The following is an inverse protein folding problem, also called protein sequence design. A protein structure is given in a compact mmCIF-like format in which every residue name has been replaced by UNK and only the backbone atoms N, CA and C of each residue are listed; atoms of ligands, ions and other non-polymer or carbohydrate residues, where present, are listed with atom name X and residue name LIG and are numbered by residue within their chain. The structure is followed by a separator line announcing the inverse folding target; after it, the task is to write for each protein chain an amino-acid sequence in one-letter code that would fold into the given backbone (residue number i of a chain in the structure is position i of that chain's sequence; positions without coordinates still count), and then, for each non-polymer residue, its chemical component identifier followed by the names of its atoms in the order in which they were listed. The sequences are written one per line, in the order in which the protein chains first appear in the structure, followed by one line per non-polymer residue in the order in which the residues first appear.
data_IF_168257906592
#
_entry.id   IF_168257906592
#
_cell.length_a   1.000
_cell.length_b   1.000
_cell.length_c   1.000
_cell.angle_alpha   90.00
_cell.angle_beta   90.00
_cell.angle_gamma   90.00
#
_symmetry.space_group_name_H-M   'P 1'
#
loop_
_entity.id
_entity.type
_entity.pdbx_description
1 polymer ?
#
# COMPACT_ATOMS: atom_id res chain seq x y z
N UNK A 1 23.33 10.01 28.58
CA UNK A 1 23.19 10.45 27.22
C UNK A 1 21.81 10.39 27.02
N UNK A 2 20.86 11.35 27.05
CA UNK A 2 19.13 11.56 26.44
C UNK A 2 19.71 11.42 24.66
N UNK A 3 19.63 10.30 24.55
CA UNK A 3 19.21 9.94 22.95
C UNK A 3 18.67 11.16 22.35
N UNK A 4 18.58 12.51 21.84
CA UNK A 4 18.23 13.83 21.28
C UNK A 4 17.54 13.44 19.73
N UNK A 5 16.99 12.19 19.70
CA UNK A 5 15.78 11.96 18.59
C UNK A 5 15.03 12.88 18.21
N UNK A 6 15.71 13.75 17.05
CA UNK A 6 15.03 15.17 16.78
C UNK A 6 14.02 15.16 16.40
N UNK A 7 12.71 15.31 16.78
CA UNK A 7 11.63 15.25 16.79
C UNK A 7 11.19 15.99 15.36
N UNK A 8 12.29 16.44 14.68
CA UNK A 8 12.35 16.88 13.26
C UNK A 8 12.16 16.06 12.56
N UNK A 9 12.07 14.38 12.19
CA UNK A 9 11.60 13.83 11.35
C UNK A 9 10.08 12.96 11.17
N UNK A 10 9.35 13.76 11.74
CA UNK A 10 8.11 13.08 11.96
C UNK A 10 7.10 14.01 10.90
N UNK A 11 7.57 13.89 9.68
CA UNK A 11 6.42 14.50 8.59
C UNK A 11 5.58 13.05 7.91
N UNK A 12 4.36 13.30 7.86
CA UNK A 12 3.55 13.18 7.16
C UNK A 12 4.01 11.71 5.88
N UNK A 13 5.10 11.91 5.37
CA UNK A 13 5.76 11.85 4.27
C UNK A 13 6.58 10.47 5.09
N UNK A 14 7.10 10.68 5.73
CA UNK A 14 8.42 9.42 6.57
C UNK A 14 6.97 8.19 7.49
N UNK A 15 6.02 9.00 7.75
CA UNK A 15 5.00 8.08 8.14
C UNK A 15 4.32 7.32 7.12
N UNK A 16 4.23 7.82 5.62
CA UNK A 16 3.69 6.47 5.09
C UNK A 16 4.85 5.87 4.24
N UNK A 17 5.79 6.22 4.27
CA UNK A 17 6.96 5.56 3.94
C UNK A 17 7.58 3.99 5.05
N UNK A 18 6.79 4.12 5.87
CA UNK A 18 7.05 3.01 6.88
C UNK A 18 6.01 2.72 7.20
N UNK A 19 4.74 3.34 6.88
CA UNK A 19 3.43 2.48 6.86
C UNK A 19 3.35 1.39 5.59
N UNK A 20 4.15 1.99 4.51
CA UNK A 20 3.70 1.27 3.04
C UNK A 20 4.95 -0.08 3.55
N UNK A 21 6.13 0.48 3.94
CA UNK A 21 7.07 -0.71 3.90
C UNK A 21 6.72 -2.01 4.87
N UNK A 22 5.95 -1.54 6.08
CA UNK A 22 5.47 -2.62 6.66
C UNK A 22 4.44 -3.37 6.31
N UNK A 23 3.79 -2.56 5.57
CA UNK A 23 2.65 -3.37 4.56
C UNK A 23 3.32 -4.14 3.42
N UNK A 24 4.16 -3.91 2.80
CA UNK A 24 4.98 -4.85 2.14
C UNK A 24 5.66 -5.55 2.78
N UNK A 25 6.19 -5.71 4.47
CA UNK A 25 6.51 -6.63 4.56
C UNK A 25 5.35 -7.60 5.15
N UNK A 26 4.44 -7.20 5.15
CA UNK A 26 3.10 -8.21 5.54
C UNK A 26 2.66 -8.71 4.18
N UNK A 27 2.48 -8.49 3.48
CA UNK A 27 1.84 -8.68 2.06
C UNK A 27 2.98 -8.97 1.17
N UNK A 28 3.50 -10.01 1.34
CA UNK A 28 4.81 -10.58 0.48
C UNK A 28 4.71 -10.57 -0.92
N UNK A 29 2.83 -11.16 -1.72
CA UNK A 29 2.90 -11.17 -2.95
C UNK A 29 2.62 -9.98 -3.61
N UNK A 30 2.85 -9.16 -3.15
CA UNK A 30 3.27 -7.61 -3.79
C UNK A 30 4.47 -7.92 -4.74
N UNK A 31 4.07 -7.27 -6.00
CA UNK A 31 5.65 -7.68 -6.76
C UNK A 31 6.62 -5.98 -5.77
N UNK A 32 8.10 -6.68 -5.70
CA UNK A 32 8.82 -5.02 -5.85
C UNK A 32 8.50 -4.01 -6.46
N UNK A 33 8.06 -4.16 -8.04
CA UNK A 33 8.04 -2.97 -8.80
C UNK A 33 6.39 -2.30 -8.45
N UNK A 34 5.77 -3.04 -8.30
CA UNK A 34 4.11 -2.60 -7.99
C UNK A 34 4.38 -1.12 -6.76
N UNK A 35 3.67 -0.32 -7.67
CA UNK A 35 3.70 1.28 -6.96
C UNK A 35 2.51 0.82 -5.62
N UNK A 36 2.85 1.49 -4.53
CA UNK A 36 1.78 1.07 -3.67
C UNK A 36 1.60 2.47 -2.90
N UNK A 37 0.65 2.84 -2.62
CA UNK A 37 0.50 4.78 -2.16
C UNK A 37 -0.82 4.50 -1.90
N UNK A 38 -1.23 5.37 -0.67
CA UNK A 38 -2.81 5.06 0.27
C UNK A 38 -3.28 7.12 -0.90
N UNK A 39 -5.03 7.10 -1.24
CA UNK A 39 -5.62 7.85 -2.16
C UNK A 39 -7.04 7.91 -1.42
N UNK A 40 -7.31 9.44 -1.24
CA UNK A 40 -8.73 9.24 -0.55
C UNK A 40 -9.57 9.31 -1.85
N UNK A 41 -10.49 8.37 -0.94
CA UNK A 41 -12.17 8.07 -2.40
C UNK A 41 -12.93 8.52 -1.37
N UNK A 42 -13.39 9.61 -1.92
CA UNK A 42 -14.68 10.14 -0.68
C UNK A 42 -14.76 10.26 0.24
N UNK A 43 -15.08 9.26 1.23
CA UNK A 43 -15.19 9.60 2.70
C UNK A 43 -14.22 8.23 3.68
N UNK A 44 -13.59 7.80 2.34
CA UNK A 44 -12.68 6.65 2.66
C UNK A 44 -11.22 6.68 2.45
N UNK A 45 -10.52 5.46 2.68
CA UNK A 45 -8.82 5.67 2.23
C UNK A 45 -8.61 4.44 1.79
N UNK A 46 -8.12 4.29 0.29
CA UNK A 46 -7.77 2.73 -0.51
C UNK A 46 -6.10 3.03 -0.44
N UNK A 47 -6.05 1.65 -0.45
CA UNK A 47 -4.59 1.60 -0.94
C UNK A 47 -4.46 1.08 -2.24
N UNK A 48 -3.80 1.49 -3.35
CA UNK A 48 -3.71 1.35 -4.25
C UNK A 48 -2.42 0.71 -4.86
N UNK A 49 -2.41 -0.34 -5.39
CA UNK A 49 -1.59 -1.00 -6.24
C UNK A 49 -1.53 -1.11 -7.58
N UNK A 50 -0.54 -0.38 -8.22
CA UNK A 50 -0.59 0.18 -9.53
C UNK A 50 0.61 -0.82 -9.96
N UNK A 51 0.20 -1.56 -10.85
CA UNK A 51 1.47 -2.25 -11.63
C UNK A 51 1.69 -2.00 -13.18
N UNK A 52 1.43 -0.49 -13.22
CA UNK A 52 2.27 0.20 -14.41
C UNK A 52 3.48 -0.09 -14.65
N UNK A 53 4.71 -0.58 -13.75
CA UNK A 53 5.60 -1.19 -13.97
C UNK A 53 6.15 -2.43 -13.55
N UNK A 54 4.73 -3.47 -13.78
CA UNK A 54 4.73 -4.57 -13.24
C UNK A 54 3.78 -5.13 -14.19
N UNK A 55 3.13 -4.93 -14.79
CA UNK A 55 1.58 -5.79 -15.78
C UNK A 55 1.20 -7.07 -15.94
N UNK A 56 2.14 -7.91 -16.05
CA UNK A 56 2.04 -9.36 -16.19
C UNK A 56 1.83 -9.99 -14.61
N UNK A 57 2.42 -9.39 -13.38
CA UNK A 57 2.19 -9.81 -12.05
C UNK A 57 0.84 -9.65 -11.51
N UNK A 58 0.00 -8.53 -12.25
CA UNK A 58 -1.15 -8.26 -11.72
C UNK A 58 -2.28 -9.56 -11.42
N UNK A 59 -2.71 -10.65 -12.12
CA UNK A 59 -3.27 -11.43 -12.38
C UNK A 59 -3.29 -12.22 -10.61
N UNK A 60 -1.91 -13.03 -10.61
CA UNK A 60 -1.40 -13.83 -9.76
C UNK A 60 -1.61 -12.77 -8.06
N UNK A 61 -1.32 -11.54 -8.33
CA UNK A 61 -1.70 -10.69 -7.11
C UNK A 61 -3.11 -10.53 -7.13
N UNK A 62 -4.17 -10.08 -7.75
CA UNK A 62 -5.13 -10.12 -7.55
C UNK A 62 -6.14 -11.35 -6.94
N UNK A 63 -5.53 -13.25 -6.95
CA UNK A 63 -6.05 -13.90 -6.52
C UNK A 63 -5.48 -13.82 -4.95
N UNK A 64 -4.34 -13.26 -4.61
CA UNK A 64 -4.25 -12.75 -3.07
C UNK A 64 -4.72 -11.49 -2.56
N UNK A 65 -5.89 -11.06 -3.20
CA UNK A 65 -6.59 -9.89 -2.95
C UNK A 65 -7.10 -9.87 -1.48
N UNK A 66 -7.64 -11.29 -1.23
CA UNK A 66 -8.05 -10.86 0.74
C UNK A 66 -6.94 -11.05 1.72
N UNK A 67 -5.79 -11.54 1.40
CA UNK A 67 -4.85 -11.80 2.02
C UNK A 67 -4.04 -10.09 2.25
N UNK A 68 -3.54 -9.44 1.03
CA UNK A 68 -3.66 -8.22 1.10
C UNK A 68 -4.37 -6.87 1.64
N UNK A 69 -5.62 -7.05 1.74
CA UNK A 69 -6.46 -6.66 2.30
C UNK A 69 -6.20 -7.04 3.84
N UNK A 70 -6.68 -8.30 4.52
CA UNK A 70 -6.39 -8.66 5.40
C UNK A 70 -4.80 -7.64 6.42
N UNK A 71 -3.91 -7.67 5.46
CA UNK A 71 -2.93 -6.91 6.17
C UNK A 71 -3.08 -5.76 6.23
N UNK A 72 -3.62 -4.62 5.05
CA UNK A 72 -4.13 -3.30 4.72
C UNK A 72 -4.89 -2.99 6.34
N UNK A 73 -5.62 -4.15 6.42
CA UNK A 73 -6.83 -3.90 7.33
C UNK A 73 -6.05 -3.81 8.94
N UNK A 74 -5.30 -4.68 9.12
CA UNK A 74 -4.18 -4.82 10.12
C UNK A 74 -3.46 -3.78 10.69
N UNK A 75 -2.71 -3.15 9.63
CA UNK A 75 -2.39 -2.00 9.75
C UNK A 75 -3.05 -0.68 9.99
N UNK A 76 -3.85 -0.81 10.11
CA UNK A 76 -5.20 0.55 10.03
C UNK A 76 -4.76 1.16 9.14
N UNK A 77 -4.44 1.04 7.63
CA UNK A 77 -4.30 1.36 6.57
C UNK A 77 -5.23 2.16 5.49
N UNK A 78 -6.30 0.71 5.39
CA UNK A 78 -7.43 1.08 4.87
C UNK A 78 -8.13 -0.28 4.74
N UNK A 79 -9.63 0.26 4.20
CA UNK A 79 -11.01 -0.74 4.53
C UNK A 79 -10.59 -2.04 2.76
N UNK A 80 -10.19 -1.01 2.61
CA UNK A 80 -10.38 -1.64 0.98
C UNK A 80 -8.99 -1.50 -0.32
N UNK A 81 -8.88 -1.97 -1.09
CA UNK A 81 -7.49 -2.15 -1.41
C UNK A 81 -7.95 -2.23 -3.68
N UNK A 82 -7.37 -1.45 -3.92
CA UNK A 82 -7.70 -1.39 -5.70
C UNK A 82 -6.36 -1.58 -6.58
N UNK A 83 -6.67 -2.30 -7.74
CA UNK A 83 -5.65 -2.48 -8.48
C UNK A 83 -5.54 -1.54 -9.90
N UNK A 84 -4.45 -1.17 -10.44
CA UNK A 84 -4.21 -0.42 -10.89
C UNK A 84 -3.16 -0.45 -12.28
N UNK A 85 -3.53 -0.03 -13.15
CA UNK A 85 -2.19 -0.16 -14.33
C UNK A 85 -2.25 1.76 -15.02
N UNK A 86 -1.11 2.10 -14.49
CA UNK A 86 -1.08 3.78 -14.44
C UNK A 86 -2.99 4.39 -13.85
N UNK A 87 -3.30 4.97 -14.75
CA UNK A 87 -4.42 5.74 -14.71
C UNK A 87 -5.84 5.23 -14.50
N UNK A 88 -5.86 3.76 -14.90
CA UNK A 88 -6.87 2.42 -15.00
C UNK A 88 -6.96 1.83 -14.12
N UNK A 89 -8.45 1.71 -13.38
CA UNK A 89 -8.82 0.61 -12.12
C UNK A 89 -9.29 -0.19 -12.95
N UNK A 90 -8.73 -1.60 -12.20
CA UNK A 90 -8.68 -3.16 -13.02
C UNK A 90 -9.47 -3.52 -12.07
N UNK A 91 -9.80 -3.15 -10.78
CA UNK A 91 -10.46 -3.53 -9.63
C UNK A 91 -10.50 -3.36 -8.29
N UNK A 92 -11.02 -3.72 -7.50
CA UNK A 92 -11.34 -3.53 -5.96
C UNK A 92 -11.59 -4.45 -5.09
N UNK A 93 -11.39 -4.61 -4.08
CA UNK A 93 -11.86 -5.61 -2.64
C UNK A 93 -11.80 -4.81 -1.41
#
# INVERSE_FOLDING_TARGET
MLDRQSFSNCTSQNFEKVAIQRFRTLAMCIPQDCRVFREPWGCSTVVCLDFQACPSELAETKNEGNLILAAAKHLGLANSITFKIGNQVIGWT
#
